data_IF_663815370700
#
_entry.id   IF_663815370700
#
_cell.length_a   1.000
_cell.length_b   1.000
_cell.length_c   1.000
_cell.angle_alpha   90.00
_cell.angle_beta   90.00
_cell.angle_gamma   90.00
#
_symmetry.space_group_name_H-M   'P 1'
#
loop_
_entity.id
_entity.type
_entity.pdbx_description
1 polymer ?
#
# COMPACT_ATOMS: atom_id res chain seq x y z
N UNK A 1 15.90 -9.27 9.52
CA UNK A 1 16.50 -9.06 7.85
C UNK A 1 17.68 -9.80 7.38
N UNK A 2 18.78 -9.62 8.11
CA UNK A 2 19.96 -10.26 8.12
C UNK A 2 19.76 -12.01 7.63
N UNK A 3 19.27 -12.02 8.54
CA UNK A 3 19.40 -13.65 8.43
C UNK A 3 18.74 -14.51 6.97
N UNK A 4 17.71 -13.62 6.66
CA UNK A 4 16.62 -13.75 5.67
C UNK A 4 17.59 -13.72 4.24
N UNK A 5 18.59 -12.77 4.49
CA UNK A 5 19.35 -12.61 3.29
C UNK A 5 20.85 -13.72 2.75
N UNK A 6 21.15 -14.22 3.82
CA UNK A 6 22.03 -15.40 3.71
C UNK A 6 21.77 -16.55 2.36
N UNK A 7 20.59 -16.85 2.14
CA UNK A 7 20.60 -17.68 1.00
C UNK A 7 20.22 -17.15 -0.23
N UNK A 8 20.69 -15.86 -0.31
CA UNK A 8 20.81 -14.99 -1.48
C UNK A 8 19.19 -15.00 -2.42
N UNK A 9 18.66 -14.32 -1.52
CA UNK A 9 17.08 -14.85 -2.14
C UNK A 9 16.62 -13.67 -3.11
N UNK A 10 15.47 -14.08 -4.48
CA UNK A 10 15.67 -12.81 -5.21
C UNK A 10 13.96 -12.07 -4.54
N UNK A 11 13.20 -12.62 -3.85
CA UNK A 11 12.23 -12.24 -3.38
C UNK A 11 12.43 -12.47 -1.54
N UNK A 12 11.92 -11.77 -1.00
CA UNK A 12 12.48 -11.04 0.62
C UNK A 12 10.89 -10.69 0.79
N UNK A 13 9.64 -11.65 1.50
CA UNK A 13 8.75 -11.65 2.14
C UNK A 13 8.92 -11.14 3.81
N UNK A 14 8.07 -10.10 4.32
CA UNK A 14 8.49 -9.47 5.39
C UNK A 14 7.22 -9.09 5.68
N UNK A 15 6.65 -9.60 7.23
CA UNK A 15 5.31 -9.14 8.03
C UNK A 15 5.46 -8.06 9.21
N UNK A 16 5.35 -7.13 8.88
CA UNK A 16 5.37 -5.91 9.84
C UNK A 16 6.48 -5.74 10.35
N UNK A 17 7.54 -5.41 9.14
CA UNK A 17 8.95 -4.88 9.75
C UNK A 17 9.05 -3.66 10.35
N UNK A 18 8.54 -2.77 10.01
CA UNK A 18 8.60 -1.62 10.86
C UNK A 18 7.62 -1.55 12.46
N UNK A 19 7.16 -2.81 12.63
CA UNK A 19 6.43 -2.73 13.81
C UNK A 19 7.29 -2.80 15.30
N UNK A 20 6.87 -1.93 16.48
CA UNK A 20 7.73 -1.89 17.68
C UNK A 20 9.03 -1.13 17.27
N UNK A 21 9.69 -0.04 16.35
CA UNK A 21 10.64 0.51 15.89
C UNK A 21 10.63 1.75 16.48
N UNK A 22 11.67 2.40 16.99
CA UNK A 22 11.56 3.67 16.70
C UNK A 22 11.44 4.47 15.88
N UNK A 23 11.54 5.69 15.41
CA UNK A 23 11.06 6.02 13.61
C UNK A 23 12.77 6.73 13.29
N UNK A 24 13.61 6.86 14.12
CA UNK A 24 15.07 6.56 13.36
C UNK A 24 15.11 5.09 12.74
N UNK A 25 15.11 3.89 13.61
CA UNK A 25 15.08 2.65 12.90
C UNK A 25 13.73 2.08 12.02
N UNK A 26 13.04 2.44 11.67
CA UNK A 26 12.25 2.16 10.65
C UNK A 26 12.17 3.48 9.74
N UNK A 27 13.04 4.53 9.62
CA UNK A 27 13.63 5.01 8.60
C UNK A 27 15.17 4.40 7.94
N UNK A 28 16.15 3.78 8.89
CA UNK A 28 17.12 3.07 9.16
C UNK A 28 16.62 1.29 7.78
N UNK A 29 15.73 1.25 8.38
CA UNK A 29 15.04 -0.28 7.62
C UNK A 29 14.75 -0.11 6.00
N UNK A 30 13.60 1.29 6.43
CA UNK A 30 13.40 1.65 5.01
C UNK A 30 14.57 1.71 3.81
N UNK A 31 15.11 2.16 4.20
CA UNK A 31 16.59 3.05 3.41
C UNK A 31 17.02 1.31 2.74
N UNK A 32 17.59 0.52 4.01
CA UNK A 32 18.11 -0.71 3.89
C UNK A 32 17.16 -1.46 2.71
N UNK A 33 15.43 -1.71 2.84
CA UNK A 33 14.81 -2.27 2.20
C UNK A 33 15.19 -1.19 0.09
N UNK A 34 14.94 -0.25 0.50
CA UNK A 34 14.93 0.36 -0.70
C UNK A 34 16.50 0.26 -1.72
N UNK A 35 17.77 0.18 -0.96
CA UNK A 35 19.03 -0.24 -1.15
C UNK A 35 18.41 -1.65 -1.85
N UNK A 36 18.12 -2.76 -1.25
CA UNK A 36 18.33 -4.17 -1.65
C UNK A 36 17.51 -4.52 -2.87
N UNK A 37 16.67 -3.91 -3.25
CA UNK A 37 15.30 -3.84 -3.92
C UNK A 37 16.53 -2.59 -5.55
N UNK A 38 16.91 -2.02 -5.35
CA UNK A 38 17.98 -1.24 -6.42
C UNK A 38 18.95 -1.75 -6.65
N UNK A 39 19.89 -2.21 -5.94
CA UNK A 39 21.19 -2.54 -5.92
C UNK A 39 21.39 -4.25 -6.31
N UNK A 40 20.71 -4.70 -5.98
CA UNK A 40 20.10 -5.90 -5.75
C UNK A 40 19.36 -6.50 -6.68
N UNK A 41 18.79 -5.94 -7.38
CA UNK A 41 17.15 -6.40 -7.91
C UNK A 41 16.32 -6.94 -7.28
N UNK A 42 16.30 -7.30 -5.68
CA UNK A 42 15.67 -8.16 -5.06
C UNK A 42 14.08 -7.57 -5.02
N UNK A 43 13.19 -8.37 -5.63
CA UNK A 43 11.25 -8.53 -5.33
C UNK A 43 11.39 -8.37 -3.58
N UNK A 44 10.60 -7.48 -3.22
CA UNK A 44 10.51 -7.12 -1.69
C UNK A 44 9.00 -7.08 -1.59
N UNK A 45 8.04 -8.14 -0.78
CA UNK A 45 6.97 -7.71 -0.36
C UNK A 45 6.64 -7.89 1.42
N UNK A 46 6.00 -6.46 1.33
CA UNK A 46 6.12 -6.14 2.75
C UNK A 46 4.27 -6.16 3.37
N UNK A 47 4.28 -6.81 4.54
CA UNK A 47 2.69 -6.45 4.93
C UNK A 47 2.92 -5.46 6.55
N UNK A 48 2.30 -4.39 6.12
CA UNK A 48 2.11 -3.42 7.19
C UNK A 48 0.56 -2.75 7.24
N UNK A 49 0.57 -2.41 8.30
CA UNK A 49 -0.80 -1.45 8.73
C UNK A 49 -0.59 -0.51 8.52
N UNK A 50 0.52 0.27 8.61
CA UNK A 50 0.36 1.70 8.99
C UNK A 50 1.75 1.64 6.99
N UNK A 51 1.04 2.35 6.34
CA UNK A 51 1.96 2.72 4.82
C UNK A 51 2.66 3.72 4.86
N UNK A 52 2.75 4.47 6.02
CA UNK A 52 3.47 6.11 5.41
C UNK A 52 4.72 5.99 5.54
N UNK A 53 5.62 5.14 6.22
CA UNK A 53 6.74 5.29 6.01
C UNK A 53 7.30 4.38 5.12
N UNK A 54 6.26 3.49 4.29
CA UNK A 54 7.03 2.93 3.24
C UNK A 54 6.49 3.63 2.16
N UNK A 55 5.38 4.57 1.96
CA UNK A 55 4.74 5.01 0.43
C UNK A 55 5.93 5.63 -0.28
N UNK A 56 7.42 6.02 0.23
CA UNK A 56 8.32 6.62 -0.81
C UNK A 56 9.09 5.47 -1.85
N UNK A 57 8.63 3.89 -0.76
CA UNK A 57 9.43 2.86 -1.86
C UNK A 57 8.54 1.98 -2.35
N UNK A 58 7.12 2.05 -2.15
CA UNK A 58 6.28 1.37 -2.81
C UNK A 58 6.05 1.52 -4.31
N UNK A 59 6.11 0.42 -4.88
CA UNK A 59 5.67 0.55 -6.53
C UNK A 59 4.60 0.21 -6.64
N UNK A 60 3.79 -0.54 -5.68
CA UNK A 60 2.71 -1.15 -5.84
C UNK A 60 1.76 -1.81 -4.67
N UNK A 61 0.79 -2.07 -4.51
CA UNK A 61 0.19 -2.96 -3.37
C UNK A 61 -0.69 -4.10 -3.95
N UNK A 62 -0.88 -5.14 -2.61
CA UNK A 62 -1.48 -6.26 -3.01
C UNK A 62 -2.71 -6.10 -1.89
N UNK A 63 -3.96 -5.90 -2.33
CA UNK A 63 -5.48 -5.74 -1.26
C UNK A 63 -6.24 -6.49 -0.71
N UNK A 64 -6.76 -6.69 0.29
CA UNK A 64 -8.55 -7.90 -0.16
C UNK A 64 -9.40 -6.88 -0.40
N UNK A 65 -10.48 -7.08 -0.82
CA UNK A 65 -11.57 -6.30 -1.03
C UNK A 65 -12.50 -7.57 -1.51
N UNK A 66 -13.89 -7.98 -0.76
CA UNK A 66 -15.31 -8.80 -0.39
C UNK A 66 -14.41 -10.24 -0.86
N UNK A 67 -13.08 -10.43 -0.19
CA UNK A 67 -12.44 -11.68 0.09
C UNK A 67 -11.56 -11.84 -1.08
N UNK A 68 -11.65 -11.53 -1.98
CA UNK A 68 -10.84 -11.41 -2.98
C UNK A 68 -9.24 -10.46 -3.24
N UNK A 69 -8.07 -11.01 -3.68
CA UNK A 69 -6.86 -10.60 -3.67
C UNK A 69 -6.84 -9.56 -4.83
N UNK A 70 -6.82 -7.87 -4.99
CA UNK A 70 -6.22 -7.32 -6.03
C UNK A 70 -5.03 -6.64 -5.87
N UNK A 71 -4.31 -6.38 -6.98
CA UNK A 71 -2.99 -5.93 -7.02
C UNK A 71 -3.47 -4.34 -8.00
N UNK A 72 -2.99 -3.21 -7.57
CA UNK A 72 -2.55 -1.95 -8.39
C UNK A 72 -1.03 -1.35 -7.93
N UNK A 73 -0.99 -0.56 -8.83
CA UNK A 73 0.02 0.73 -8.64
C UNK A 73 -0.29 1.56 -7.49
N UNK A 74 0.70 2.10 -7.34
CA UNK A 74 0.54 3.09 -6.07
C UNK A 74 -0.28 4.19 -6.35
N UNK A 75 -0.03 4.97 -7.33
CA UNK A 75 -0.60 5.72 -8.02
C UNK A 75 -2.27 5.35 -8.46
N UNK A 76 -2.76 4.45 -8.14
CA UNK A 76 -3.87 3.70 -8.34
C UNK A 76 -5.00 3.11 -6.49
N UNK A 77 -3.71 3.14 -5.73
CA UNK A 77 -4.26 2.53 -4.43
C UNK A 77 -4.70 4.01 -3.73
N UNK A 78 -3.56 5.14 -3.63
CA UNK A 78 -3.69 6.20 -3.39
C UNK A 78 -4.83 6.68 -3.47
N UNK A 79 -5.98 6.43 -3.86
CA UNK A 79 -7.24 7.24 -3.62
C UNK A 79 -8.01 7.12 -2.28
N UNK A 80 -8.30 8.26 -2.18
CA UNK A 80 -8.95 8.10 -0.75
C UNK A 80 -10.03 7.54 -0.67
N UNK A 81 -11.29 6.85 -1.19
CA UNK A 81 -12.51 6.67 -1.23
C UNK A 81 -12.31 5.11 -1.08
N UNK A 82 -11.10 4.36 -2.05
CA UNK A 82 -10.35 2.96 -2.10
C UNK A 82 -10.00 2.97 -0.62
N UNK A 83 -9.35 3.81 -0.11
CA UNK A 83 -8.33 3.21 1.36
C UNK A 83 -9.64 4.19 2.48
N UNK A 84 -10.88 4.42 2.38
CA UNK A 84 -11.73 4.58 3.05
C UNK A 84 -12.30 2.92 3.39
N UNK A 85 -12.61 2.42 2.31
CA UNK A 85 -13.25 1.14 2.33
C UNK A 85 -12.14 0.25 2.65
N UNK A 86 -11.11 0.45 2.53
CA UNK A 86 -9.71 -0.67 2.98
C UNK A 86 -9.50 -0.61 4.43
N UNK A 87 -9.58 0.40 4.84
CA UNK A 87 -9.18 1.20 6.28
C UNK A 87 -10.50 0.77 7.30
N UNK A 88 -11.74 0.80 6.64
CA UNK A 88 -13.56 1.16 7.26
C UNK A 88 -13.44 2.08 8.24
N UNK A 89 -12.49 3.41 7.88
CA UNK A 89 -12.75 4.22 8.49
C UNK A 89 -12.26 5.73 7.21
N UNK A 90 -13.11 6.71 7.55
CA UNK A 90 -12.45 7.74 6.50
C UNK A 90 -11.18 7.87 6.52
N UNK A 91 -10.30 8.19 5.63
CA UNK A 91 -9.24 8.56 5.41
C UNK A 91 -8.96 9.25 4.34
N UNK A 92 -7.86 10.43 4.55
CA UNK A 92 -7.66 11.54 3.42
C UNK A 92 -6.11 10.77 2.70
N UNK A 93 -5.72 11.50 1.71
CA UNK A 93 -4.51 11.14 1.22
C UNK A 93 -3.70 12.71 1.11
N UNK A 94 -2.91 13.36 1.92
CA UNK A 94 -2.27 14.23 2.04
C UNK A 94 -0.98 14.72 1.37
N UNK A 95 -1.09 15.78 0.08
CA UNK A 95 0.31 15.57 -0.50
C UNK A 95 0.98 16.86 0.37
N UNK A 96 2.21 17.28 0.59
CA UNK A 96 3.22 18.15 0.82
C UNK A 96 3.32 19.34 -0.12
N UNK A 97 3.66 20.09 0.14
CA UNK A 97 4.39 20.55 -1.15
C UNK A 97 5.71 20.51 -1.86
N UNK A 98 6.07 19.50 -1.12
CA UNK A 98 7.55 18.84 -1.37
C UNK A 98 7.24 17.44 -2.36
N UNK A 99 5.84 17.09 -2.01
CA UNK A 99 5.47 16.06 -3.01
C UNK A 99 5.57 14.93 -2.35
N UNK A 100 5.80 14.84 -0.93
CA UNK A 100 5.46 13.57 -0.09
C UNK A 100 4.40 13.13 0.55
N UNK A 101 3.79 12.32 -0.19
CA UNK A 101 2.15 11.44 0.48
C UNK A 101 2.18 11.23 1.82
N UNK A 102 1.05 11.35 2.26
CA UNK A 102 0.73 11.06 3.62
C UNK A 102 -0.97 10.38 3.77
N UNK A 103 -1.34 9.25 4.23
CA UNK A 103 -2.41 8.63 4.46
C UNK A 103 -2.92 8.74 5.89
N UNK A 104 -3.85 9.71 6.10
CA UNK A 104 -4.37 10.22 7.27
C UNK A 104 -5.80 10.00 8.16
N UNK A 105 -6.39 9.90 8.79
CA UNK A 105 -7.21 9.80 9.75
C UNK A 105 -8.36 10.94 8.86
N UNK A 106 -9.28 11.18 8.46
CA UNK A 106 -9.64 12.69 8.13
C UNK A 106 -10.81 12.85 9.41
N UNK A 107 -11.03 13.72 9.91
CA UNK A 107 -11.83 14.24 10.81
C UNK A 107 -13.50 14.43 10.55
N UNK A 108 -14.03 14.84 9.09
CA UNK A 108 -14.72 15.30 8.66
C UNK A 108 -15.64 13.97 8.68
N UNK A 109 -16.84 14.19 9.27
CA UNK A 109 -17.47 13.17 9.46
C UNK A 109 -18.15 12.87 8.12
N UNK A 110 -18.32 11.36 7.63
CA UNK A 110 -18.47 11.39 6.07
C UNK A 110 -20.20 11.70 5.92
N UNK A 111 -19.94 12.63 5.42
CA UNK A 111 -20.96 13.45 4.52
C UNK A 111 -21.85 11.81 4.09
N UNK A 112 -22.75 11.95 4.91
CA UNK A 112 -23.91 10.11 3.95
C UNK A 112 -23.19 9.81 3.02
N UNK A 113 -21.91 8.70 3.07
CA UNK A 113 -21.67 7.80 2.23
C UNK A 113 -22.88 7.10 2.32
N UNK A 114 -23.63 6.85 1.27
CA UNK A 114 -24.84 6.11 0.90
C UNK A 114 -23.92 5.05 0.30
N UNK A 115 -24.05 4.20 1.27
CA UNK A 115 -22.63 2.89 1.14
C UNK A 115 -23.48 1.58 0.07
N UNK A 116 -24.50 2.06 -0.04
CA UNK A 116 -25.53 0.96 -0.83
C UNK A 116 -25.66 1.62 -2.51
N UNK A 117 -25.07 2.86 -2.61
CA UNK A 117 -25.70 3.49 -4.05
C UNK A 117 -24.70 3.49 -5.10
N UNK A 118 -23.59 3.31 -4.41
CA UNK A 118 -22.15 3.66 -5.46
C UNK A 118 -20.92 2.36 -5.71
N UNK A 119 -21.11 1.65 -4.61
CA UNK A 119 -20.52 0.57 -4.36
C UNK A 119 -20.27 -0.52 -5.72
N UNK A 120 -21.40 -0.54 -6.56
CA UNK A 120 -21.00 -2.17 -7.54
C UNK A 120 -20.87 -1.36 -9.05
N UNK A 121 -20.65 0.12 -9.55
CA UNK A 121 -20.14 0.53 -10.62
C UNK A 121 -18.73 0.85 -10.93
N UNK A 122 -18.41 1.73 -9.50
CA UNK A 122 -16.97 2.02 -10.05
C UNK A 122 -16.29 1.01 -9.21
N UNK A 123 -16.35 0.07 -8.51
CA UNK A 123 -15.66 -1.21 -8.49
C UNK A 123 -15.72 -2.60 -9.54
N UNK A 124 -17.00 -2.03 -10.09
CA UNK A 124 -17.16 -3.74 -11.21
C UNK A 124 -15.72 -2.63 -12.27
N UNK A 125 -15.47 -1.34 -12.61
CA UNK A 125 -14.59 -0.57 -13.80
C UNK A 125 -13.06 -1.06 -12.81
N UNK A 126 -12.81 -1.02 -11.52
CA UNK A 126 -11.38 -1.65 -11.41
C UNK A 126 -11.46 -3.22 -11.76
N UNK A 127 -12.77 -4.06 -11.62
CA UNK A 127 -12.19 -5.31 -12.14
C UNK A 127 -12.46 -5.54 -13.67
N UNK A 128 -13.22 -4.83 -14.28
CA UNK A 128 -12.98 -4.57 -15.64
C UNK A 128 -10.95 -4.48 -15.97
N UNK A 129 -10.31 -3.73 -15.95
CA UNK A 129 -9.43 -2.98 -15.70
C UNK A 129 -8.37 -4.52 -15.61
N UNK A 130 -8.69 -5.21 -14.74
CA UNK A 130 -8.11 -6.48 -14.17
C UNK A 130 -7.61 -7.48 -15.05
N UNK A 131 -8.86 -7.99 -15.77
CA UNK A 131 -9.29 -8.95 -16.47
C UNK A 131 -8.74 -9.09 -17.65
N UNK A 132 -8.26 -7.60 -18.22
CA UNK A 132 -7.57 -7.60 -19.61
C UNK A 132 -6.54 -7.69 -19.78
N UNK A 133 -5.61 -7.45 -18.43
CA UNK A 133 -4.08 -7.89 -18.20
C UNK A 133 -4.03 -9.13 -17.94
N UNK A 134 -4.71 -10.52 -17.36
CA UNK A 134 -4.41 -11.41 -17.48
C UNK A 134 -5.11 -12.47 -18.64
N UNK A 135 -5.48 -11.60 -19.75
CA UNK A 135 -5.17 -12.58 -21.16
C UNK A 135 -4.79 -12.25 -22.37
N UNK A 136 -3.21 -11.22 -21.60
CA UNK A 136 -2.64 -10.72 -22.78
C UNK A 136 -1.23 -11.80 -22.17
#
# INVERSE_FOLDING_TARGET
>A
IAQALVSDPQLLMLDEPLANLDLASQRATVHVLAKLNRELGMSIQVVAHDLNMLLPILTGAVYLLDGHPHYAKMNEVLDSKLLTHLYGTTVQVVTTPQGDMFVTPSEDEPDDIDVDAHAPEEIARFHQHNRISQEA
#
